data_IF_225275818257
#
_entry.id   IF_225275818257
#
_cell.length_a   1.000
_cell.length_b   1.000
_cell.length_c   1.000
_cell.angle_alpha   90.00
_cell.angle_beta   90.00
_cell.angle_gamma   90.00
#
_symmetry.space_group_name_H-M   'P 1'
#
loop_
_entity.id
_entity.type
_entity.pdbx_description
1 polymer ?
#
# COMPACT_ATOMS: atom_id res chain seq x y z
N UNK A 1 -11.52 -35.59 35.63
CA UNK A 1 -10.17 -35.63 35.12
C UNK A 1 -10.07 -35.15 33.52
N UNK A 2 -9.63 -34.05 33.57
CA UNK A 2 -9.53 -33.07 32.63
C UNK A 2 -8.04 -32.68 32.30
N UNK A 3 -7.21 -33.43 31.58
CA UNK A 3 -5.37 -32.56 30.95
C UNK A 3 -6.29 -31.59 30.33
N UNK A 4 -5.60 -30.24 30.86
CA UNK A 4 -5.61 -29.21 29.66
C UNK A 4 -4.37 -29.48 29.22
N UNK A 5 -4.70 -29.88 27.67
CA UNK A 5 -3.63 -29.68 26.51
C UNK A 5 -2.36 -28.39 26.77
N UNK A 6 -1.43 -28.38 27.89
CA UNK A 6 -0.52 -27.77 28.26
C UNK A 6 0.09 -27.27 27.08
N UNK A 7 0.01 -26.00 26.49
CA UNK A 7 0.75 -25.51 25.44
C UNK A 7 2.41 -25.69 26.21
N UNK A 8 3.16 -26.23 25.24
CA UNK A 8 4.54 -26.44 25.80
C UNK A 8 5.66 -25.68 25.42
N UNK A 9 5.73 -24.70 26.39
CA UNK A 9 6.67 -22.88 26.55
C UNK A 9 7.86 -24.09 25.71
N UNK A 10 8.15 -24.81 25.94
CA UNK A 10 9.60 -25.40 26.09
C UNK A 10 9.97 -25.89 24.31
N UNK A 11 9.27 -25.83 23.94
CA UNK A 11 9.04 -26.41 22.11
C UNK A 11 9.32 -24.99 21.48
N UNK A 12 8.80 -24.44 22.30
CA UNK A 12 9.40 -22.87 21.00
C UNK A 12 9.91 -21.98 21.74
N UNK A 13 10.72 -22.27 22.77
CA UNK A 13 11.91 -22.16 23.58
C UNK A 13 13.01 -22.49 22.43
N UNK A 14 13.11 -23.90 22.45
CA UNK A 14 13.98 -24.78 21.41
C UNK A 14 13.95 -24.43 20.27
N UNK A 15 12.77 -24.12 19.50
CA UNK A 15 12.66 -23.13 18.80
C UNK A 15 13.28 -21.70 17.98
N UNK A 16 12.85 -21.26 18.96
CA UNK A 16 13.65 -19.71 18.99
C UNK A 16 15.13 -19.74 18.99
N UNK A 17 15.53 -20.11 20.10
CA UNK A 17 17.22 -20.34 19.97
C UNK A 17 17.54 -21.56 19.24
N UNK A 18 17.12 -22.33 18.13
CA UNK A 18 18.05 -23.15 17.37
C UNK A 18 17.50 -21.85 16.04
N UNK A 19 16.21 -21.19 15.74
CA UNK A 19 16.26 -20.46 14.84
C UNK A 19 17.30 -19.02 15.28
N UNK A 20 17.46 -18.67 15.99
CA UNK A 20 18.71 -17.54 16.47
C UNK A 20 19.83 -18.30 16.18
N UNK A 21 20.43 -19.61 16.38
CA UNK A 21 21.44 -19.70 16.13
C UNK A 21 22.14 -20.06 14.78
N UNK A 22 20.82 -20.52 13.82
CA UNK A 22 20.73 -20.66 12.47
C UNK A 22 20.79 -18.71 11.95
N UNK A 23 20.45 -17.63 12.38
CA UNK A 23 20.44 -16.60 12.46
C UNK A 23 21.66 -16.13 12.37
N UNK A 24 22.08 -16.49 13.49
CA UNK A 24 23.64 -15.74 13.42
C UNK A 24 25.07 -16.64 12.83
N UNK A 25 24.48 -17.70 11.84
CA UNK A 25 24.91 -17.85 10.98
C UNK A 25 25.66 -17.15 9.59
N UNK A 26 23.97 -16.54 9.42
CA UNK A 26 24.17 -16.18 7.77
C UNK A 26 24.67 -14.27 7.87
N UNK A 27 24.95 -14.36 6.86
CA UNK A 27 25.50 -13.05 6.61
C UNK A 27 24.72 -11.85 7.17
N UNK A 28 25.11 -10.43 8.01
CA UNK A 28 23.96 -9.88 8.52
C UNK A 28 22.83 -9.18 7.73
N UNK A 29 23.34 -9.06 6.07
CA UNK A 29 22.35 -8.43 5.23
C UNK A 29 21.15 -9.52 5.10
N UNK A 30 21.26 -10.83 4.94
CA UNK A 30 20.43 -11.73 5.03
C UNK A 30 19.94 -12.34 6.15
N UNK A 31 20.11 -12.42 7.38
CA UNK A 31 20.04 -12.02 8.86
C UNK A 31 18.86 -11.24 8.91
N UNK A 32 18.92 -9.66 8.33
CA UNK A 32 18.68 -8.60 8.33
C UNK A 32 16.91 -8.83 7.37
N UNK A 33 17.29 -8.79 6.00
CA UNK A 33 16.63 -9.56 5.46
C UNK A 33 15.35 -10.63 5.95
N UNK A 34 15.75 -11.74 6.12
CA UNK A 34 14.94 -12.35 7.10
C UNK A 34 13.85 -12.17 7.90
N UNK A 35 14.54 -11.50 9.23
CA UNK A 35 13.65 -11.55 10.48
C UNK A 35 12.86 -9.86 9.26
N UNK A 36 13.75 -9.09 8.82
CA UNK A 36 12.21 -7.93 8.40
C UNK A 36 11.88 -7.98 7.53
N UNK A 37 11.16 -9.09 6.64
CA UNK A 37 10.70 -9.57 5.66
C UNK A 37 9.67 -10.93 6.08
N UNK A 38 10.08 -11.34 7.02
CA UNK A 38 9.18 -12.35 8.38
C UNK A 38 8.14 -11.24 8.89
N UNK A 39 8.88 -10.72 9.54
CA UNK A 39 7.89 -9.14 10.34
C UNK A 39 6.74 -8.62 9.40
N UNK A 40 7.33 -8.06 8.04
CA UNK A 40 6.61 -7.86 7.53
C UNK A 40 5.80 -8.45 6.73
N UNK A 41 6.28 -9.82 6.65
CA UNK A 41 4.94 -10.99 5.98
C UNK A 41 4.05 -11.14 7.10
N UNK A 42 4.02 -11.30 8.05
CA UNK A 42 3.06 -11.19 9.68
C UNK A 42 2.12 -10.09 9.88
N UNK A 43 2.86 -9.09 9.45
CA UNK A 43 1.98 -7.74 9.73
C UNK A 43 1.31 -7.58 7.80
N UNK A 44 1.96 -7.93 7.40
CA UNK A 44 0.59 -8.27 6.20
C UNK A 44 -0.94 -9.12 6.36
N UNK A 45 -0.07 -10.39 6.63
CA UNK A 45 -0.61 -11.30 7.10
C UNK A 45 -1.93 -10.88 8.38
N UNK A 46 -1.12 -10.09 9.29
CA UNK A 46 -2.07 -9.87 10.35
C UNK A 46 -3.42 -8.59 9.88
N UNK A 47 -2.66 -7.55 9.15
CA UNK A 47 -3.71 -6.59 8.80
C UNK A 47 -3.20 -6.12 7.41
N UNK A 48 -3.81 -6.57 6.41
CA UNK A 48 -4.02 -6.30 4.74
C UNK A 48 -3.70 -4.99 4.31
N UNK A 49 -4.56 -4.52 5.04
CA UNK A 49 -4.22 -3.12 4.87
C UNK A 49 -3.03 -1.89 4.80
N UNK A 50 -2.10 -2.61 6.06
CA UNK A 50 -0.50 -1.72 5.99
C UNK A 50 0.35 -2.85 4.88
N UNK A 51 -0.24 -3.53 3.80
CA UNK A 51 0.60 -4.33 2.99
C UNK A 51 0.38 -3.23 1.90
N UNK A 52 -0.84 -2.49 1.80
CA UNK A 52 -1.19 -1.60 0.93
C UNK A 52 -0.40 -0.34 1.29
N UNK A 53 -0.29 0.25 2.06
CA UNK A 53 0.40 1.23 3.22
C UNK A 53 2.16 0.90 2.34
N UNK A 54 2.64 -0.64 2.82
CA UNK A 54 3.82 -0.75 2.36
C UNK A 54 4.58 -0.78 1.38
N UNK A 55 3.18 -0.98 0.27
CA UNK A 55 3.38 -1.31 -1.42
C UNK A 55 3.54 -0.24 -1.56
N UNK A 56 2.83 1.17 -1.38
CA UNK A 56 2.93 2.63 -1.81
C UNK A 56 4.12 3.12 -1.43
N UNK A 57 4.51 2.87 0.05
CA UNK A 57 6.24 3.44 -0.22
C UNK A 57 7.28 2.67 -0.74
N UNK A 58 7.20 1.46 -1.28
CA UNK A 58 8.08 0.80 -1.81
C UNK A 58 8.24 1.16 -3.20
N UNK A 59 6.57 1.23 -3.70
CA UNK A 59 6.63 1.47 -5.76
C UNK A 59 7.24 2.29 -6.08
N UNK A 60 6.90 3.18 -5.59
CA UNK A 60 8.39 4.66 -5.82
C UNK A 60 9.41 4.45 -6.12
N UNK A 61 10.06 2.76 -5.42
CA UNK A 61 11.74 2.77 -5.74
C UNK A 61 12.12 1.73 -6.75
N UNK A 62 10.06 1.17 -7.49
CA UNK A 62 10.80 0.14 -8.76
C UNK A 62 11.38 0.78 -9.75
N UNK A 63 11.59 1.88 -10.11
CA UNK A 63 12.33 2.66 -11.12
C UNK A 63 13.97 2.59 -11.17
N UNK A 64 14.67 2.76 -9.65
CA UNK A 64 15.48 2.99 -9.18
C UNK A 64 15.54 1.52 -8.59
N UNK A 65 15.30 0.45 -8.16
CA UNK A 65 15.20 -1.35 -8.36
C UNK A 65 16.00 -1.47 -9.62
N UNK A 66 15.07 -1.42 -10.85
CA UNK A 66 15.39 -1.75 -12.13
C UNK A 66 16.41 -1.19 -12.78
N UNK A 67 17.27 0.46 -12.16
CA UNK A 67 18.38 0.66 -12.75
C UNK A 67 19.46 -0.23 -11.82
N UNK A 68 19.63 0.22 -10.40
CA UNK A 68 20.41 -0.58 -9.74
C UNK A 68 20.86 -2.33 -9.74
N UNK A 69 19.57 -3.29 -10.03
CA UNK A 69 19.56 -5.06 -9.95
C UNK A 69 19.23 -5.29 -11.31
N UNK A 70 19.02 -4.32 -12.49
CA UNK A 70 18.07 -4.65 -13.38
C UNK A 70 16.59 -4.96 -14.09
N UNK A 71 16.22 -5.06 -15.17
CA UNK A 71 15.05 -4.73 -15.35
C UNK A 71 13.57 -6.33 -14.63
N UNK A 72 13.40 -5.88 -13.87
CA UNK A 72 12.47 -6.98 -13.26
C UNK A 72 11.01 -7.27 -13.60
N UNK A 73 10.14 -8.41 -14.01
CA UNK A 73 8.77 -8.59 -14.33
C UNK A 73 8.03 -7.85 -12.23
N UNK A 74 8.95 -7.82 -11.38
CA UNK A 74 8.43 -7.97 -10.09
C UNK A 74 9.17 -6.98 -9.41
N UNK A 75 8.68 -5.34 -9.19
CA UNK A 75 9.71 -4.69 -7.91
C UNK A 75 9.16 -4.83 -6.80
N UNK A 76 9.59 -4.21 -6.00
CA UNK A 76 9.16 -4.62 -4.31
C UNK A 76 8.11 -3.85 -3.95
N UNK A 77 7.44 -3.30 -4.47
CA UNK A 77 6.12 -2.38 -4.37
C UNK A 77 4.75 -3.46 -5.28
N UNK A 78 5.37 -3.69 -6.63
CA UNK A 78 4.10 -4.97 -6.59
C UNK A 78 4.41 -6.33 -5.82
N UNK A 79 5.13 -7.02 -5.47
CA UNK A 79 5.66 -7.89 -4.60
C UNK A 79 5.16 -8.00 -3.62
N UNK A 80 4.97 -7.08 -2.95
CA UNK A 80 3.72 -6.35 -1.44
C UNK A 80 2.86 -5.83 -2.00
N UNK A 81 1.91 -5.39 -2.92
CA UNK A 81 1.00 -5.43 -3.29
C UNK A 81 0.14 -6.66 -3.79
N UNK A 82 0.76 -8.12 -3.87
CA UNK A 82 0.61 -9.28 -4.81
C UNK A 82 0.71 -9.76 -3.31
N UNK A 83 1.30 -9.78 -2.47
CA UNK A 83 1.16 -10.64 -0.95
C UNK A 83 -0.28 -9.99 -0.59
N UNK A 84 -0.22 -8.52 -0.23
CA UNK A 84 -1.77 -7.89 0.20
C UNK A 84 -2.42 -8.70 -0.13
N UNK A 85 -3.04 -9.08 -1.28
CA UNK A 85 -4.19 -9.02 -2.40
C UNK A 85 -4.29 -10.76 -2.29
N UNK A 86 -3.39 -11.88 -2.38
CA UNK A 86 -3.16 -12.52 -1.75
C UNK A 86 -3.44 -13.08 -0.39
N UNK A 87 -3.41 -12.55 0.74
CA UNK A 87 -3.79 -12.63 1.55
C UNK A 87 -5.23 -11.92 2.34
N UNK A 88 -5.89 -10.88 1.45
CA UNK A 88 -7.23 -10.46 1.40
C UNK A 88 -7.95 -11.63 0.79
N UNK A 89 -7.70 -11.84 -0.30
CA UNK A 89 -8.39 -12.59 -0.84
C UNK A 89 -8.70 -14.17 -0.24
N UNK A 90 -7.70 -15.00 0.62
CA UNK A 90 -7.00 -15.80 1.27
C UNK A 90 -8.10 -16.07 2.31
N UNK A 91 -8.03 -14.58 3.32
CA UNK A 91 -9.13 -14.49 4.36
C UNK A 91 -10.86 -14.28 3.78
N UNK A 92 -10.92 -13.46 2.52
CA UNK A 92 -12.42 -13.21 2.21
C UNK A 92 -12.69 -14.83 2.30
N UNK A 93 -11.62 -16.15 1.38
CA UNK A 93 -12.46 -17.42 1.25
C UNK A 93 -12.26 -18.25 2.16
N UNK A 94 -11.23 -18.32 3.23
CA UNK A 94 -11.46 -19.00 4.36
C UNK A 94 -12.70 -18.34 5.47
N UNK A 95 -13.35 -17.85 5.24
CA UNK A 95 -14.40 -16.68 5.89
C UNK A 95 -16.04 -16.51 4.82
N UNK A 96 -15.50 -17.33 4.06
CA UNK A 96 -16.68 -17.79 2.81
C UNK A 96 -17.40 -15.95 2.96
N UNK A 97 -16.47 -15.14 2.80
CA UNK A 97 -16.86 -13.55 3.15
C UNK A 97 -16.42 -12.34 2.27
N UNK A 98 -16.37 -12.89 0.43
CA UNK A 98 -15.78 -11.87 -0.22
C UNK A 98 -16.92 -11.81 -0.63
N UNK A 99 -17.44 -10.34 -0.05
CA UNK A 99 -18.23 -9.49 -0.68
C UNK A 99 -17.58 -8.43 -2.15
N UNK A 100 -18.46 -8.37 -2.96
CA UNK A 100 -18.46 -7.95 -4.31
C UNK A 100 -18.88 -6.19 -4.08
N UNK A 101 -18.57 -5.66 -3.33
CA UNK A 101 -19.57 -4.26 -2.87
C UNK A 101 -19.79 -3.16 -3.96
N UNK A 102 -20.89 -3.60 -3.93
CA UNK A 102 -21.93 -2.29 -5.52
C UNK A 102 -21.28 -1.49 -5.08
N UNK A 103 -20.61 -0.49 -6.18
CA UNK A 103 -20.31 0.86 -6.63
C UNK A 103 -20.60 0.84 -7.92
N UNK A 104 -21.07 2.60 -7.66
CA UNK A 104 -21.25 2.96 -9.18
C UNK A 104 -19.92 2.78 -9.88
N UNK A 105 -18.72 2.62 -9.39
CA UNK A 105 -17.05 2.45 -10.44
C UNK A 105 -17.12 1.01 -11.05
N UNK A 106 -17.91 0.00 -10.24
CA UNK A 106 -17.70 -1.33 -10.95
C UNK A 106 -17.83 -1.92 -12.55
N UNK A 107 -19.12 -1.33 -12.75
CA UNK A 107 -19.53 -1.18 -14.15
C UNK A 107 -18.71 -0.56 -14.89
N UNK A 108 -18.62 0.72 -14.96
CA UNK A 108 -17.73 1.18 -16.07
C UNK A 108 -16.62 0.70 -15.68
N UNK A 109 -15.34 0.10 -14.70
CA UNK A 109 -14.30 -0.23 -14.34
C UNK A 109 -14.03 -1.58 -15.43
N UNK A 110 -15.15 -2.29 -15.25
CA UNK A 110 -15.52 -4.08 -15.56
C UNK A 110 -15.82 -3.81 -17.19
N UNK A 111 -16.28 -2.99 -17.77
CA UNK A 111 -16.83 -2.97 -19.14
C UNK A 111 -14.92 -2.33 -19.76
N UNK A 112 -14.35 -1.12 -19.14
CA UNK A 112 -12.97 -1.02 -19.30
C UNK A 112 -11.69 -2.32 -19.58
N UNK A 113 -11.80 -3.05 -18.68
CA UNK A 113 -11.48 -4.19 -18.43
C UNK A 113 -11.58 -4.94 -19.59
N UNK A 114 -13.22 -5.23 -19.76
CA UNK A 114 -13.37 -6.32 -20.79
C UNK A 114 -12.75 -5.85 -22.28
N UNK A 115 -13.15 -4.53 -22.44
CA UNK A 115 -12.81 -3.96 -23.70
C UNK A 115 -11.24 -3.67 -24.25
N UNK A 116 -10.07 -3.59 -23.07
CA UNK A 116 -8.94 -3.75 -22.98
C UNK A 116 -8.53 -5.41 -23.03
N UNK A 117 -9.51 -5.76 -22.35
CA UNK A 117 -9.24 -7.90 -22.55
C UNK A 117 -9.27 -8.09 -24.22
N UNK A 118 -10.31 -7.52 -24.74
CA UNK A 118 -10.69 -8.27 -26.30
C UNK A 118 -9.72 -7.34 -26.95
N UNK A 119 -9.06 -5.55 -26.86
CA UNK A 119 -8.06 -5.43 -27.39
C UNK A 119 -6.70 -5.95 -27.26
N UNK A 120 -6.62 -7.04 -26.53
CA UNK A 120 -5.09 -7.56 -26.37
C UNK A 120 -4.82 -8.51 -27.75
N UNK A 121 -6.12 -8.90 -28.70
CA UNK A 121 -6.64 -9.57 -29.40
C UNK A 121 -5.57 -8.64 -30.44
N UNK A 122 -5.22 -7.21 -30.80
CA UNK A 122 -4.96 -7.19 -32.11
C UNK A 122 -3.82 -5.93 -31.30
N UNK A 123 -2.65 -6.51 -30.06
CA UNK A 123 -1.87 -5.52 -29.90
C UNK A 123 -0.73 -5.73 -30.77
N UNK A 124 0.22 -4.47 -31.24
CA UNK A 124 1.66 -4.32 -31.38
C UNK A 124 2.64 -5.47 -30.73
N UNK A 125 2.24 -5.64 -29.32
CA UNK A 125 3.42 -6.21 -28.42
C UNK A 125 2.28 -7.20 -27.46
N UNK A 126 1.79 -8.23 -27.58
CA UNK A 126 1.49 -8.81 -26.32
C UNK A 126 1.90 -8.80 -24.93
N UNK A 127 3.49 -9.00 -24.83
CA UNK A 127 4.07 -8.62 -23.46
C UNK A 127 3.40 -7.13 -22.66
N UNK A 128 3.59 -6.05 -23.80
CA UNK A 128 3.18 -4.87 -23.22
C UNK A 128 1.77 -4.41 -23.28
N UNK A 129 1.18 -5.45 -23.63
CA UNK A 129 -0.48 -5.42 -23.86
C UNK A 129 -0.90 -5.85 -22.52
N UNK A 130 -0.41 -6.81 -22.52
CA UNK A 130 -0.79 -7.29 -20.68
C UNK A 130 0.29 -7.18 -19.48
N UNK A 131 1.24 -6.58 -19.42
CA UNK A 131 1.55 -5.82 -18.25
C UNK A 131 0.63 -4.82 -18.53
N UNK A 132 0.34 -3.79 -19.28
CA UNK A 132 -0.85 -3.23 -19.27
C UNK A 132 -2.77 -3.12 -18.99
N UNK A 133 -2.60 -4.02 -19.44
CA UNK A 133 -4.08 -4.46 -18.79
C UNK A 133 -3.53 -5.62 -17.31
N UNK A 134 -2.45 -5.15 -16.72
CA UNK A 134 -2.59 -6.24 -15.56
C UNK A 134 -2.55 -5.19 -14.55
N UNK A 135 -2.13 -3.73 -14.67
CA UNK A 135 -2.08 -2.38 -14.20
C UNK A 135 -3.59 -2.57 -13.63
N UNK A 136 -4.24 -2.30 -14.22
CA UNK A 136 -5.88 -1.88 -14.56
C UNK A 136 -6.51 -2.97 -13.97
N UNK A 137 -6.40 -4.71 -13.69
CA UNK A 137 -6.55 -5.07 -12.93
C UNK A 137 -6.60 -5.46 -11.76
N UNK A 138 -4.94 -5.07 -11.11
CA UNK A 138 -4.50 -4.76 -9.80
C UNK A 138 -5.43 -3.63 -9.41
N UNK A 139 -5.21 -2.67 -9.78
CA UNK A 139 -6.55 -1.06 -9.85
C UNK A 139 -7.42 -1.49 -9.38
N UNK A 140 -8.22 -2.42 -10.20
CA UNK A 140 -10.08 -2.60 -9.54
C UNK A 140 -9.68 -3.90 -8.43
N UNK A 141 -8.69 -4.88 -8.34
CA UNK A 141 -8.56 -5.76 -6.85
C UNK A 141 -8.19 -4.65 -6.19
N UNK A 142 -7.73 -3.55 -5.96
CA UNK A 142 -6.98 -2.31 -4.89
C UNK A 142 -8.61 -1.80 -4.54
N UNK A 143 -9.36 -1.44 -5.55
CA UNK A 143 -10.37 -0.39 -5.46
C UNK A 143 -11.27 -1.63 -4.55
N UNK A 144 -11.81 -3.13 -4.98
CA UNK A 144 -12.89 -3.75 -4.53
C UNK A 144 -12.31 -4.15 -2.84
N UNK A 145 -10.65 -4.31 -2.98
CA UNK A 145 -10.27 -4.23 -1.11
C UNK A 145 -10.96 -3.08 -0.11
N UNK A 146 -10.00 -2.17 -1.16
CA UNK A 146 -10.89 -0.57 -0.25
C UNK A 146 -12.21 -0.37 0.04
N UNK A 147 -12.85 -1.32 -0.90
CA UNK A 147 -14.82 -0.65 -0.44
C UNK A 147 -15.16 -2.06 0.36
N UNK A 148 -14.39 -3.21 0.11
CA UNK A 148 -15.07 -4.36 0.97
C UNK A 148 -14.82 -4.06 2.70
N UNK A 149 -13.10 -3.47 3.01
CA UNK A 149 -12.68 -2.48 3.99
C UNK A 149 -13.78 -1.48 4.34
N UNK A 150 -14.16 -0.42 3.48
CA UNK A 150 -14.58 0.42 4.06
C UNK A 150 -16.07 -0.11 4.41
N UNK A 151 -16.85 -1.25 3.84
CA UNK A 151 -17.99 -2.04 4.16
C UNK A 151 -18.04 -2.31 5.57
N UNK A 152 -17.00 -3.11 6.29
CA UNK A 152 -16.75 -3.86 7.32
C UNK A 152 -16.52 -3.29 8.50
N UNK A 153 -15.78 -1.87 8.22
CA UNK A 153 -15.79 -0.73 9.07
C UNK A 153 -16.76 0.43 9.25
N UNK A 154 -17.84 0.06 8.70
CA UNK A 154 -19.24 1.34 8.08
C UNK A 154 -20.08 0.01 9.18
N UNK A 155 -20.39 -0.91 8.81
CA UNK A 155 -21.32 -2.14 9.67
C UNK A 155 -21.02 -2.21 11.08
N UNK A 156 -19.84 -2.20 11.09
CA UNK A 156 -19.00 -2.47 12.92
C UNK A 156 -19.38 -1.05 13.59
N UNK A 157 -18.51 -0.14 13.01
CA UNK A 157 -19.15 0.97 13.54
C UNK A 157 -20.53 1.51 13.94
N UNK A 158 -21.59 0.96 13.28
CA UNK A 158 -22.82 0.50 13.49
C UNK A 158 -23.52 -0.17 14.58
N UNK A 159 -22.57 -1.09 14.84
CA UNK A 159 -23.34 -2.26 15.99
C UNK A 159 -22.20 -2.03 16.95
N UNK A 160 -20.87 -1.71 16.79
CA UNK A 160 -20.08 -1.20 18.14
C UNK A 160 -19.57 0.08 18.56
N UNK A 161 -19.56 0.72 19.50
CA UNK A 161 -19.72 2.00 19.69
C UNK A 161 -18.21 2.07 19.95
N UNK A 162 -17.44 1.32 20.54
CA UNK A 162 -16.30 1.60 21.06
C UNK A 162 -15.07 0.24 20.45
N UNK A 163 -15.14 -0.04 19.36
CA UNK A 163 -14.07 -1.31 19.29
C UNK A 163 -12.86 -0.45 18.31
N UNK A 164 -11.39 0.03 19.12
CA UNK A 164 -10.95 0.91 18.67
C UNK A 164 -9.72 0.24 17.81
N UNK A 165 -9.65 -1.41 17.33
CA UNK A 165 -9.08 -1.77 16.95
C UNK A 165 -8.70 -2.44 15.31
N UNK A 166 -9.78 -1.35 15.11
CA UNK A 166 -9.33 -1.64 13.39
C UNK A 166 -9.11 0.18 12.91
N UNK A 167 -9.32 0.26 13.70
CA UNK A 167 -8.94 2.42 13.64
C UNK A 167 -7.52 2.35 13.45
N UNK A 168 -7.17 1.95 14.13
CA UNK A 168 -5.17 2.06 14.15
C UNK A 168 -4.61 1.88 12.48
N UNK A 169 -4.93 0.83 12.64
CA UNK A 169 -4.00 -0.05 11.06
C UNK A 169 -4.58 1.29 9.58
N UNK A 170 -5.61 1.65 10.24
CA UNK A 170 -5.99 2.77 8.85
C UNK A 170 -5.70 4.16 9.11
N UNK A 171 -5.59 4.67 10.32
CA UNK A 171 -4.37 5.73 10.26
C UNK A 171 -3.52 5.16 9.91
N UNK A 172 -2.87 4.16 10.51
CA UNK A 172 -0.99 3.93 10.24
C UNK A 172 -1.35 3.74 8.73
N UNK A 173 -2.05 3.41 8.35
CA UNK A 173 -2.34 3.32 6.26
C UNK A 173 -2.32 4.39 5.92
N UNK A 174 -2.93 5.46 6.19
CA UNK A 174 -3.19 7.05 5.71
C UNK A 174 -2.29 7.95 6.27
N UNK A 175 -1.27 7.34 7.15
CA UNK A 175 -0.38 8.23 7.36
C UNK A 175 1.15 7.62 6.78
N UNK A 176 1.19 6.68 6.38
CA UNK A 176 1.96 6.21 5.71
C UNK A 176 1.92 6.60 4.14
N UNK A 177 0.64 6.83 3.58
CA UNK A 177 0.32 7.60 2.02
C UNK A 177 0.98 8.30 2.47
N UNK A 178 0.44 9.14 3.26
CA UNK A 178 1.42 10.82 3.53
C UNK A 178 2.07 10.78 3.20
N UNK A 179 2.96 10.25 4.54
CA UNK A 179 4.45 9.84 4.24
C UNK A 179 5.33 9.96 3.55
N UNK A 180 4.09 9.15 2.76
CA UNK A 180 5.35 8.59 0.86
C UNK A 180 5.15 9.70 0.47
N UNK A 181 3.69 10.25 0.12
CA UNK A 181 3.89 11.53 -0.92
C UNK A 181 4.79 12.94 -0.26
N UNK A 182 4.73 13.04 1.21
CA UNK A 182 5.83 13.81 1.66
C UNK A 182 7.14 13.72 1.11
N UNK A 183 7.34 12.29 1.33
CA UNK A 183 9.31 12.19 1.18
C UNK A 183 9.07 12.67 -0.62
N UNK A 184 8.84 12.53 -0.97
CA UNK A 184 8.65 12.59 -2.72
C UNK A 184 9.00 13.54 -3.07
N UNK A 185 7.53 14.89 -2.72
CA UNK A 185 7.45 15.99 -3.01
C UNK A 185 8.65 16.68 -2.15
N UNK A 186 9.62 16.42 -1.24
CA UNK A 186 11.04 17.00 -0.58
C UNK A 186 11.88 16.51 -2.06
N UNK A 187 11.54 15.19 -2.34
CA UNK A 187 13.04 14.90 -3.10
C UNK A 187 12.60 15.76 -4.15
N UNK A 188 11.60 15.70 -4.41
CA UNK A 188 11.67 16.62 -6.03
C UNK A 188 11.43 18.05 -5.71
N UNK A 189 10.81 18.69 -4.97
CA UNK A 189 11.42 19.98 -4.49
C UNK A 189 12.99 20.37 -4.43
N UNK A 190 13.80 19.47 -3.95
CA UNK A 190 15.51 19.61 -3.93
C UNK A 190 15.91 19.07 -5.39
N UNK A 191 15.15 18.17 -6.23
CA UNK A 191 15.47 18.07 -7.54
C UNK A 191 15.56 19.30 -8.09
N UNK A 192 14.26 20.04 -8.02
CA UNK A 192 14.12 20.98 -8.78
C UNK A 192 14.73 22.08 -8.47
N UNK A 193 15.74 22.47 -7.20
CA UNK A 193 16.59 23.39 -6.83
C UNK A 193 18.28 23.28 -6.92
N UNK A 194 18.25 22.13 -7.39
CA UNK A 194 19.88 21.55 -7.53
C UNK A 194 20.89 22.00 -8.14
N UNK A 195 20.19 22.04 -9.67
CA UNK A 195 21.15 22.58 -10.68
C UNK A 195 21.71 21.58 -11.14
N UNK A 196 21.46 20.36 -11.29
CA UNK A 196 21.70 19.27 -11.77
C UNK A 196 21.02 18.32 -12.08
N UNK A 197 20.67 17.36 -13.37
CA UNK A 197 19.88 16.36 -13.60
C UNK A 197 19.93 15.88 -15.17
N UNK A 198 19.03 15.11 -15.81
CA UNK A 198 19.04 14.85 -17.24
C UNK A 198 18.47 16.15 -17.95
N UNK A 199 19.44 16.61 -19.10
CA UNK A 199 18.94 17.73 -19.78
C UNK A 199 17.87 17.93 -20.43
N UNK A 200 17.32 16.62 -20.77
CA UNK A 200 15.69 16.68 -21.16
C UNK A 200 14.77 16.97 -20.37
N UNK A 201 15.17 16.88 -19.34
CA UNK A 201 14.04 17.69 -17.76
C UNK A 201 14.91 18.93 -17.38
N UNK A 202 15.45 20.04 -17.99
CA UNK A 202 15.63 21.27 -18.08
C UNK A 202 14.76 22.19 -18.41
N UNK A 203 14.34 22.94 -17.72
CA UNK A 203 13.32 23.84 -17.76
C UNK A 203 13.87 25.22 -17.65
N UNK A 204 13.66 26.05 -18.56
CA UNK A 204 13.94 27.82 -18.23
C UNK A 204 15.39 27.97 -17.91
N UNK A 205 16.46 26.73 -18.82
CA UNK A 205 17.53 26.82 -18.89
C UNK A 205 18.12 26.95 -17.14
N UNK A 206 17.38 26.50 -16.25
CA UNK A 206 17.98 26.50 -14.87
C UNK A 206 17.66 25.83 -14.22
N UNK A 207 16.44 25.40 -14.35
CA UNK A 207 15.20 24.41 -13.23
C UNK A 207 15.56 22.81 -13.63
N UNK A 208 15.31 22.01 -13.18
CA UNK A 208 14.87 20.67 -13.74
C UNK A 208 13.48 20.00 -13.23
N UNK A 209 12.57 19.33 -14.23
CA UNK A 209 11.83 18.79 -13.80
C UNK A 209 11.69 18.18 -12.28
N UNK A 210 10.94 17.91 -11.61
CA UNK A 210 11.15 17.28 -10.58
C UNK A 210 10.34 15.96 -11.07
N UNK A 211 11.25 14.45 -10.24
CA UNK A 211 10.68 13.14 -10.69
C UNK A 211 10.80 12.09 -9.74
N UNK A 212 11.43 12.59 -8.19
CA UNK A 212 10.57 11.85 -7.45
C UNK A 212 12.22 10.73 -7.79
N UNK A 213 11.67 9.47 -7.10
CA UNK A 213 12.43 8.37 -6.92
C UNK A 213 11.62 7.42 -8.20
N UNK A 214 11.08 7.97 -9.10
CA UNK A 214 10.33 7.50 -10.22
C UNK A 214 11.21 7.73 -11.60
N UNK A 215 12.11 8.29 -11.65
CA UNK A 215 13.78 8.36 -12.64
C UNK A 215 12.58 9.15 -14.07
N UNK A 216 11.34 9.67 -13.49
CA UNK A 216 10.38 10.40 -14.62
C UNK A 216 9.87 11.38 -14.13
N UNK A 217 9.68 12.66 -14.71
CA UNK A 217 8.46 14.05 -14.38
C UNK A 217 7.07 13.29 -14.19
N UNK A 218 6.60 12.52 -15.13
CA UNK A 218 5.31 12.22 -16.03
C UNK A 218 4.48 11.19 -14.38
N UNK A 219 5.22 10.15 -13.97
CA UNK A 219 4.63 9.26 -13.31
C UNK A 219 5.05 10.58 -11.51
N UNK A 220 5.93 11.01 -11.60
CA UNK A 220 6.11 11.78 -10.06
C UNK A 220 4.65 12.83 -10.35
N UNK A 221 4.84 13.40 -11.03
CA UNK A 221 3.34 14.39 -11.24
C UNK A 221 1.94 13.97 -11.23
N UNK A 222 1.85 12.17 -12.07
CA UNK A 222 0.53 11.59 -11.48
C UNK A 222 1.10 11.12 -10.10
N UNK A 223 1.18 10.41 -9.57
CA UNK A 223 1.99 10.22 -7.91
C UNK A 223 1.14 11.61 -7.07
N UNK A 224 2.06 12.63 -7.28
CA UNK A 224 1.63 13.98 -6.34
C UNK A 224 0.25 14.30 -6.40
N UNK A 225 -0.28 14.73 -7.50
CA UNK A 225 -1.17 14.90 -7.77
C UNK A 225 -2.90 13.96 -7.01
N UNK A 226 -2.71 12.62 -7.08
CA UNK A 226 -3.65 11.77 -6.76
C UNK A 226 -2.96 11.68 -5.06
N UNK A 227 -2.11 12.05 -4.81
CA UNK A 227 -1.57 12.19 -3.35
C UNK A 227 -2.30 13.42 -2.55
N UNK A 228 -2.15 14.18 -2.92
CA UNK A 228 -2.41 15.21 -2.93
C UNK A 228 -4.24 15.61 -2.75
N UNK A 229 -4.93 14.87 -3.60
CA UNK A 229 -6.31 14.82 -3.56
C UNK A 229 -6.47 13.87 -2.40
N UNK A 230 -5.89 12.87 -2.07
CA UNK A 230 -6.13 12.26 -0.94
C UNK A 230 -5.88 13.11 0.86
N UNK A 231 -4.64 13.33 0.37
CA UNK A 231 -4.69 14.85 1.43
C UNK A 231 -5.25 15.55 2.10
N UNK A 232 -6.17 16.34 0.92
CA UNK A 232 -6.77 17.56 1.28
C UNK A 232 -8.10 16.36 1.31
N UNK A 233 -8.65 15.19 0.87
CA UNK A 233 -9.93 14.38 1.50
C UNK A 233 -9.93 14.38 3.34
N UNK A 234 -8.50 14.20 3.40
CA UNK A 234 -8.29 14.05 4.84
C UNK A 234 -8.18 15.47 5.77
N UNK A 235 -7.77 16.14 5.33
CA UNK A 235 -7.93 17.49 5.57
C UNK A 235 -9.01 18.05 6.33
N UNK A 236 -9.78 17.77 4.95
CA UNK A 236 -11.43 17.92 4.68
C UNK A 236 -12.26 17.06 5.79
N UNK A 237 -12.08 16.12 5.79
CA UNK A 237 -12.69 14.98 7.14
C UNK A 237 -12.01 15.45 8.43
N UNK A 238 -11.01 16.29 8.70
CA UNK A 238 -10.20 16.32 10.25
C UNK A 238 -11.54 17.75 10.32
N UNK A 239 -11.48 18.89 9.71
CA UNK A 239 -12.02 20.18 9.93
C UNK A 239 -13.58 19.91 9.87
N UNK A 240 -14.29 18.97 9.32
CA UNK A 240 -15.55 18.81 9.11
C UNK A 240 -16.11 18.30 10.89
N UNK A 241 -15.07 17.11 11.36
CA UNK A 241 -15.34 16.41 12.57
C UNK A 241 -15.14 17.64 13.49
N UNK A 242 -14.22 17.99 13.51
CA UNK A 242 -13.83 19.59 14.60
C UNK A 242 -14.81 20.41 14.71
N UNK A 243 -15.33 20.77 13.71
CA UNK A 243 -16.36 21.42 13.33
C UNK A 243 -18.27 20.87 13.69
N UNK A 244 -18.05 19.58 13.57
CA UNK A 244 -19.73 19.14 14.39
C UNK A 244 -19.14 19.15 16.01
N UNK A 245 -17.99 18.62 16.46
CA UNK A 245 -17.63 18.41 18.04
C UNK A 245 -18.00 19.78 18.17
N UNK A 246 -17.35 20.64 17.79
CA UNK A 246 -18.02 22.41 18.49
C UNK A 246 -19.33 22.82 18.33
N UNK A 247 -20.07 22.24 17.24
CA UNK A 247 -21.35 22.56 16.98
C UNK A 247 -22.51 21.94 18.23
N UNK A 248 -21.97 20.99 18.98
CA UNK A 248 -22.58 20.19 19.76
C UNK A 248 -21.82 20.21 21.15
N UNK A 249 -21.48 21.24 21.01
CA UNK A 249 -20.89 21.53 22.37
C UNK A 249 -20.13 21.14 23.27
N UNK A 250 -19.67 19.97 22.75
CA UNK A 250 -18.37 19.08 23.33
C UNK A 250 -17.38 20.17 24.32
N UNK A 251 -17.15 20.23 24.75
CA UNK A 251 -15.46 21.10 25.34
C UNK A 251 -14.43 19.79 25.27
N UNK A 252 -13.25 20.46 24.51
CA UNK A 252 -11.90 19.47 24.25
C UNK A 252 -11.17 19.45 25.88
N UNK A 253 -12.00 18.09 26.62
CA UNK A 253 -11.04 17.22 27.47
C UNK A 253 -9.89 16.81 27.20
N UNK A 254 -9.01 17.45 27.83
CA UNK A 254 -7.54 16.51 27.55
C UNK A 254 -7.55 15.38 28.20
N UNK A 255 -7.80 13.95 28.28
CA UNK A 255 -7.91 13.17 28.61
C UNK A 255 -7.04 12.37 28.35
#
# INVERSE_FOLDING_TARGET
MNQSDGWQPFGFLLAAVAAGVLLARLPLAWAVGLVAGTAVFLLVVIYPVLGLGLALLAAPLGAWESSAFGSSLLDSGQFLLLLTMAVWLGRGLSRRRLMIPHTFLHVPLTIFLLVTAVSLLNVPSLPFGLREWLKWAEIALIMLMVVDMGAVISTRRRVTSQSPHYQLPITIFLAILLLAGFVQAFIGIWQFGRGDGPEHFLVLGRFYRAYGTFEQPNPFGGYMNLTALLALGVVVGLVTAVWQRWRQGETFSWR
#
